data_IF_202703983247
#
_entry.id   IF_202703983247
#
_cell.length_a   1.000
_cell.length_b   1.000
_cell.length_c   1.000
_cell.angle_alpha   90.00
_cell.angle_beta   90.00
_cell.angle_gamma   90.00
#
_symmetry.space_group_name_H-M   'P 1'
#
loop_
_entity.id
_entity.type
_entity.pdbx_description
1 polymer ?
#
# COMPACT_ATOMS: atom_id res chain seq x y z
N UNK A 1 60.91 -22.45 -13.61
CA UNK A 1 61.97 -23.79 -13.72
C UNK A 1 60.49 -24.76 -14.15
N UNK A 2 60.02 -25.56 -14.71
CA UNK A 2 60.51 -25.39 -16.55
C UNK A 2 59.43 -25.26 -17.43
N UNK A 3 59.10 -24.77 -18.02
CA UNK A 3 58.69 -25.31 -19.88
C UNK A 3 57.86 -26.30 -20.22
N UNK A 4 57.26 -26.45 -20.93
CA UNK A 4 56.79 -25.54 -22.38
C UNK A 4 55.83 -25.53 -22.98
N UNK A 5 55.51 -24.28 -23.93
CA UNK A 5 55.83 -23.96 -25.22
C UNK A 5 55.02 -24.61 -25.89
N UNK A 6 53.86 -23.89 -26.91
CA UNK A 6 54.29 -23.43 -28.17
C UNK A 6 53.46 -22.70 -29.11
N UNK A 7 54.26 -21.56 -29.86
CA UNK A 7 53.57 -20.31 -29.96
C UNK A 7 53.21 -20.30 -31.96
N UNK A 8 53.36 -19.56 -32.30
CA UNK A 8 53.16 -19.06 -33.93
C UNK A 8 51.34 -18.88 -34.49
N UNK A 9 51.49 -18.16 -35.15
CA UNK A 9 52.11 -16.85 -36.08
C UNK A 9 50.90 -15.82 -36.09
N UNK A 10 51.51 -14.49 -36.34
CA UNK A 10 50.59 -13.40 -36.96
C UNK A 10 50.69 -13.54 -38.49
N UNK A 11 49.54 -12.67 -38.62
CA UNK A 11 49.47 -11.59 -39.78
C UNK A 11 48.64 -10.31 -40.22
N UNK A 12 48.82 -9.27 -39.89
CA UNK A 12 47.93 -8.43 -39.90
C UNK A 12 48.06 -8.07 -41.61
N UNK A 13 46.90 -7.87 -42.11
CA UNK A 13 46.39 -7.16 -43.65
C UNK A 13 45.39 -6.22 -43.60
N UNK A 14 45.70 -5.18 -44.31
CA UNK A 14 45.22 -3.85 -44.69
C UNK A 14 44.21 -3.39 -45.44
N UNK A 15 43.14 -2.99 -46.15
CA UNK A 15 42.76 -2.02 -47.11
C UNK A 15 41.59 -2.76 -47.80
N UNK A 16 40.40 -2.12 -47.91
CA UNK A 16 39.90 -1.62 -49.20
C UNK A 16 38.28 -2.16 -49.36
N UNK A 17 37.16 -1.54 -49.87
CA UNK A 17 36.27 -1.56 -50.82
C UNK A 17 34.90 -2.62 -50.86
N UNK A 18 33.87 -2.16 -50.52
CA UNK A 18 33.21 -1.71 -51.35
C UNK A 18 31.67 -0.73 -51.18
N UNK A 19 31.37 0.18 -51.59
CA UNK A 19 30.07 0.57 -51.41
C UNK A 19 28.67 -0.46 -52.21
N UNK A 20 27.83 -0.51 -51.78
CA UNK A 20 26.79 -0.43 -52.23
C UNK A 20 25.21 0.66 -51.75
N UNK A 21 24.71 1.68 -52.68
CA UNK A 21 23.68 2.37 -52.26
C UNK A 21 22.22 1.44 -51.88
N UNK A 22 21.65 1.68 -50.86
CA UNK A 22 19.83 1.95 -51.00
C UNK A 22 19.42 2.79 -50.54
N UNK A 23 19.25 3.44 -50.65
CA UNK A 23 18.00 4.89 -50.04
C UNK A 23 16.74 4.62 -49.47
N UNK A 24 16.81 5.69 -48.67
CA UNK A 24 16.11 6.73 -47.95
C UNK A 24 14.44 5.69 -47.31
N UNK A 25 14.41 5.85 -46.27
CA UNK A 25 13.35 6.08 -45.11
C UNK A 25 13.48 6.59 -43.77
N UNK A 26 12.41 7.75 -43.99
CA UNK A 26 12.24 9.02 -43.19
C UNK A 26 11.64 7.99 -41.58
N UNK A 27 12.92 8.05 -40.77
CA UNK A 27 12.87 7.43 -39.17
C UNK A 27 12.35 8.53 -38.29
N UNK A 28 11.13 8.79 -37.81
CA UNK A 28 10.37 9.15 -37.22
C UNK A 28 11.44 9.34 -35.99
N UNK A 29 11.64 10.55 -35.29
CA UNK A 29 12.46 10.66 -33.85
C UNK A 29 11.20 10.12 -32.90
N UNK A 30 11.04 9.09 -32.57
CA UNK A 30 10.58 8.49 -31.56
C UNK A 30 11.58 9.56 -30.19
N UNK A 31 11.00 10.26 -29.35
CA UNK A 31 11.96 10.52 -28.21
C UNK A 31 11.26 8.93 -27.33
N UNK A 32 13.06 8.21 -27.51
CA UNK A 32 13.41 7.72 -26.31
C UNK A 32 13.23 7.91 -25.55
N UNK A 33 12.24 7.76 -24.23
CA UNK A 33 12.10 7.82 -22.75
C UNK A 33 13.29 7.08 -22.30
N UNK A 34 14.38 7.48 -22.71
CA UNK A 34 15.37 7.06 -21.65
C UNK A 34 15.21 7.54 -20.41
N UNK A 35 14.46 6.70 -19.31
CA UNK A 35 14.11 7.16 -18.02
C UNK A 35 15.78 7.04 -17.61
N UNK A 36 15.87 8.11 -17.21
CA UNK A 36 16.48 9.16 -16.45
C UNK A 36 17.50 8.72 -15.45
N UNK A 37 18.27 8.08 -14.75
CA UNK A 37 19.18 8.27 -14.10
C UNK A 37 19.04 8.86 -12.69
N UNK A 38 18.66 8.01 -11.95
CA UNK A 38 19.20 8.48 -10.27
C UNK A 38 18.37 9.99 -9.74
N UNK A 39 17.54 10.22 -9.25
CA UNK A 39 16.66 11.13 -8.55
C UNK A 39 16.12 10.24 -7.59
N UNK A 40 17.10 9.78 -6.53
CA UNK A 40 16.60 8.88 -5.02
C UNK A 40 15.76 10.37 -4.57
N UNK A 41 14.46 10.33 -4.91
CA UNK A 41 14.08 11.03 -4.28
C UNK A 41 13.02 10.75 -2.70
N UNK A 42 12.90 11.83 -1.95
CA UNK A 42 12.35 11.00 -0.70
C UNK A 42 10.98 11.18 -0.68
N UNK A 43 10.38 9.67 -0.40
CA UNK A 43 9.09 9.40 -0.33
C UNK A 43 8.55 9.80 1.22
N UNK A 44 7.67 10.68 1.24
CA UNK A 44 7.25 10.88 2.72
C UNK A 44 5.75 10.08 2.90
N UNK A 45 5.67 9.46 4.07
CA UNK A 45 4.29 8.82 3.90
C UNK A 45 3.70 9.28 5.41
N UNK A 46 2.68 10.57 5.70
CA UNK A 46 2.14 10.57 6.20
C UNK A 46 0.14 10.00 6.89
N UNK A 47 0.55 10.22 8.08
CA UNK A 47 -1.55 9.21 8.35
C UNK A 47 -2.02 9.86 9.42
N UNK A 48 -3.19 9.88 8.98
CA UNK A 48 -4.21 10.34 9.74
C UNK A 48 -5.35 9.57 10.11
N UNK A 49 -5.74 9.85 11.50
CA UNK A 49 -7.16 9.14 11.82
C UNK A 49 -8.53 9.92 11.77
N UNK A 50 -9.12 9.69 10.59
CA UNK A 50 -10.42 11.07 10.18
C UNK A 50 -12.25 10.05 10.58
N UNK A 51 -13.03 10.75 11.06
CA UNK A 51 -13.94 9.96 11.53
C UNK A 51 -14.83 9.59 10.02
N UNK A 52 -15.53 8.70 9.80
CA UNK A 52 -15.38 7.99 8.94
C UNK A 52 -17.01 9.16 7.79
N UNK A 53 -17.40 9.68 8.83
CA UNK A 53 -18.08 10.55 8.55
C UNK A 53 -17.76 11.86 7.92
N UNK A 54 -16.64 12.76 8.04
CA UNK A 54 -15.47 13.52 7.49
C UNK A 54 -14.74 12.98 6.52
N UNK A 55 -14.84 11.79 6.25
CA UNK A 55 -14.16 11.70 5.67
C UNK A 55 -14.43 11.31 3.71
N UNK A 56 -15.84 11.29 3.89
CA UNK A 56 -16.81 11.25 2.96
C UNK A 56 -16.66 12.98 2.29
N UNK A 57 -16.44 14.07 3.31
CA UNK A 57 -16.52 15.21 2.33
C UNK A 57 -14.80 15.40 1.85
N UNK A 58 -13.88 15.15 2.78
CA UNK A 58 -12.57 14.92 2.44
C UNK A 58 -11.85 14.33 1.54
N UNK A 59 -12.69 13.15 0.92
CA UNK A 59 -12.20 12.74 -0.43
C UNK A 59 -12.65 13.27 -1.63
N UNK A 60 -14.16 14.03 -1.36
CA UNK A 60 -14.96 14.88 -2.19
C UNK A 60 -14.14 15.85 -2.43
N UNK A 61 -13.64 16.70 -1.98
CA UNK A 61 -12.21 17.47 -2.15
C UNK A 61 -11.21 17.36 -2.79
N UNK A 62 -11.08 16.34 -2.35
CA UNK A 62 -9.20 15.35 -3.28
C UNK A 62 -9.72 15.47 -4.59
N UNK A 63 -10.74 14.71 -4.74
CA UNK A 63 -11.10 14.71 -5.66
C UNK A 63 -11.50 15.53 -6.71
N UNK A 64 -11.43 16.48 -6.35
CA UNK A 64 -11.40 18.26 -7.82
C UNK A 64 -10.02 18.13 -8.31
N UNK A 65 -9.03 17.46 -7.70
CA UNK A 65 -7.30 17.91 -7.91
C UNK A 65 -6.80 16.33 -7.92
N UNK A 66 -7.59 15.24 -7.64
CA UNK A 66 -6.87 13.95 -7.87
C UNK A 66 -7.77 12.99 -8.44
N UNK A 67 -7.30 12.10 -9.12
CA UNK A 67 -7.81 11.06 -10.11
C UNK A 67 -8.55 9.72 -8.77
N UNK A 68 -9.33 9.04 -9.21
CA UNK A 68 -9.40 7.47 -8.33
C UNK A 68 -8.25 6.85 -9.19
N UNK A 69 -7.75 5.90 -7.91
CA UNK A 69 -7.09 4.60 -8.41
C UNK A 69 -7.77 3.98 -9.50
N UNK A 70 -7.12 3.41 -10.92
CA UNK A 70 -7.37 2.47 -11.67
C UNK A 70 -8.20 1.55 -11.18
N UNK A 71 -7.59 1.17 -10.29
CA UNK A 71 -7.73 -0.53 -9.66
C UNK A 71 -8.62 -0.22 -8.37
N UNK A 72 -9.24 1.14 -8.23
CA UNK A 72 -10.13 1.11 -6.83
C UNK A 72 -11.47 1.64 -7.06
N UNK A 73 -11.83 0.59 -7.64
CA UNK A 73 -13.70 0.37 -8.18
C UNK A 73 -14.60 1.51 -7.00
N UNK A 74 -15.67 1.69 -6.86
CA UNK A 74 -16.76 2.23 -6.18
C UNK A 74 -16.58 1.87 -4.74
N UNK A 75 -16.55 2.54 -3.76
CA UNK A 75 -16.77 2.20 -2.59
C UNK A 75 -15.56 0.68 -1.87
N UNK A 76 -14.70 1.42 -2.56
CA UNK A 76 -12.64 0.82 -2.51
C UNK A 76 -12.98 -0.76 -2.72
N UNK A 77 -11.97 -1.19 -2.23
CA UNK A 77 -11.50 -2.73 -2.43
C UNK A 77 -11.20 -3.42 -1.15
N UNK A 78 -10.94 -5.15 -1.08
CA UNK A 78 -10.63 -5.52 0.23
C UNK A 78 -8.91 -5.40 0.15
N UNK A 79 -8.27 -5.50 1.24
CA UNK A 79 -6.82 -5.63 1.30
C UNK A 79 -6.73 -6.28 2.49
N UNK A 80 -6.30 -7.70 2.19
CA UNK A 80 -5.86 -8.60 3.34
C UNK A 80 -4.58 -9.14 3.36
N UNK A 81 -3.73 -9.28 4.50
CA UNK A 81 -2.55 -8.97 4.77
C UNK A 81 -2.16 -10.50 5.81
N UNK A 82 -1.97 -11.85 5.51
CA UNK A 82 -1.04 -12.35 6.94
C UNK A 82 0.10 -11.97 7.06
N UNK A 83 0.70 -11.31 8.45
CA UNK A 83 1.73 -11.14 9.01
C UNK A 83 2.48 -12.17 9.41
N UNK A 84 3.59 -12.42 9.43
CA UNK A 84 4.60 -13.40 9.68
C UNK A 84 5.73 -12.35 10.42
N UNK A 85 6.12 -13.37 11.94
CA UNK A 85 7.17 -12.63 12.99
C UNK A 85 7.17 -13.92 14.01
N UNK A 86 8.57 -13.91 14.84
CA UNK A 86 8.91 -14.27 15.33
C UNK A 86 8.05 -14.88 16.64
N UNK A 87 8.20 -16.21 17.66
CA UNK A 87 6.97 -16.31 18.15
C UNK A 87 7.50 -15.62 19.54
N UNK A 88 8.30 -14.56 19.73
CA UNK A 88 9.06 -13.93 20.38
C UNK A 88 8.90 -12.48 19.87
N UNK A 89 7.88 -11.76 18.88
CA UNK A 89 7.73 -10.86 18.18
C UNK A 89 8.36 -9.87 17.89
N UNK A 90 9.72 -10.03 17.67
CA UNK A 90 10.99 -9.56 17.20
C UNK A 90 10.00 -8.70 16.23
N UNK A 91 9.34 -8.38 14.97
CA UNK A 91 9.39 -7.40 14.10
C UNK A 91 8.24 -6.21 14.46
N UNK A 92 7.20 -6.62 15.51
CA UNK A 92 6.59 -5.84 16.33
C UNK A 92 7.98 -5.34 17.27
N UNK A 93 8.26 -5.33 18.52
CA UNK A 93 9.74 -4.73 18.67
C UNK A 93 10.23 -3.93 17.98
N UNK A 94 10.89 -4.14 17.25
CA UNK A 94 11.72 -3.07 16.08
C UNK A 94 11.62 -2.11 15.78
N UNK A 95 9.78 -2.30 15.57
CA UNK A 95 8.92 -1.07 15.17
C UNK A 95 8.39 -0.23 15.79
N UNK A 96 8.33 -1.24 17.24
CA UNK A 96 8.26 -0.04 18.44
C UNK A 96 9.42 0.92 18.98
N UNK A 97 10.44 -0.11 19.16
CA UNK A 97 11.81 0.77 19.64
C UNK A 97 12.31 1.60 18.53
N UNK A 98 11.65 1.51 17.09
CA UNK A 98 12.17 2.24 15.90
C UNK A 98 13.90 1.92 15.07
N UNK A 99 13.83 0.66 15.40
CA UNK A 99 15.12 0.14 15.04
C UNK A 99 15.25 1.04 13.51
N UNK A 100 17.15 1.22 13.29
CA UNK A 100 16.99 1.62 11.73
C UNK A 100 16.60 0.50 10.78
N UNK A 101 17.24 -0.71 11.46
CA UNK A 101 17.18 -1.84 10.46
C UNK A 101 15.98 -2.46 11.21
N UNK A 102 15.17 -2.79 10.37
CA UNK A 102 13.45 -3.74 10.28
C UNK A 102 13.55 -4.29 9.21
N UNK A 103 12.25 -5.37 9.30
CA UNK A 103 11.86 -5.94 7.94
C UNK A 103 10.28 -6.25 8.71
N UNK A 104 9.48 -6.80 7.55
CA UNK A 104 8.50 -7.43 8.00
C UNK A 104 8.13 -8.20 6.42
N UNK A 105 7.71 -9.77 7.02
CA UNK A 105 7.36 -10.55 5.97
C UNK A 105 5.49 -10.95 5.75
N UNK A 106 4.82 -10.84 4.73
CA UNK A 106 3.43 -10.55 4.73
C UNK A 106 3.31 -11.74 3.24
N UNK A 107 1.58 -12.31 2.98
CA UNK A 107 1.35 -13.09 1.98
C UNK A 107 -0.07 -12.08 2.35
N UNK A 108 0.12 -10.97 1.10
CA UNK A 108 -1.19 -10.24 0.53
C UNK A 108 -2.16 -10.35 -0.17
N UNK A 109 -3.39 -10.80 -0.02
CA UNK A 109 -4.47 -11.04 -1.09
C UNK A 109 -5.34 -9.35 -1.34
N UNK A 110 -5.98 -9.11 -2.36
CA UNK A 110 -6.68 -8.00 -2.86
C UNK A 110 -8.17 -8.50 -3.13
N UNK A 111 -9.14 -7.78 -2.53
CA UNK A 111 -10.41 -8.32 -3.04
C UNK A 111 -11.24 -9.08 -1.70
N UNK A 112 -12.35 -9.83 -1.80
CA UNK A 112 -13.01 -10.55 -0.67
C UNK A 112 -12.22 -11.62 -0.43
N UNK A 113 -12.71 -12.23 0.69
CA UNK A 113 -11.79 -13.44 1.25
C UNK A 113 -13.02 -14.77 1.12
N UNK A 114 -14.27 -14.39 0.56
CA UNK A 114 -15.17 -15.68 0.32
C UNK A 114 -15.06 -16.35 -0.76
N UNK A 115 -13.97 -15.98 -1.71
CA UNK A 115 -13.91 -16.40 -2.59
C UNK A 115 -12.25 -17.06 -3.11
N UNK A 116 -11.31 -17.19 -1.90
CA UNK A 116 -10.27 -16.75 -1.91
C UNK A 116 -9.80 -18.63 -1.80
N UNK A 117 -9.48 -19.15 -3.21
CA UNK A 117 -8.82 -20.54 -3.33
C UNK A 117 -7.58 -20.63 -3.59
N UNK A 118 -6.69 -22.14 -3.48
CA UNK A 118 -5.27 -22.24 -3.36
C UNK A 118 -4.83 -21.80 -4.47
N UNK A 119 -5.85 -21.44 -5.93
CA UNK A 119 -5.73 -21.24 -6.97
C UNK A 119 -5.47 -19.16 -6.97
N UNK A 120 -5.96 -18.91 -5.92
CA UNK A 120 -5.89 -17.46 -6.05
C UNK A 120 -4.84 -16.61 -5.98
N UNK A 121 -4.49 -15.21 -6.92
CA UNK A 121 -3.68 -14.70 -6.66
C UNK A 121 -3.32 -14.00 -5.24
N UNK A 122 -1.94 -13.85 -4.54
CA UNK A 122 -1.65 -13.75 -3.38
C UNK A 122 -0.16 -13.39 -4.28
N UNK A 123 0.08 -11.37 -3.47
CA UNK A 123 1.85 -11.64 -2.75
C UNK A 123 2.30 -11.81 -1.88
N UNK A 124 3.42 -12.28 -1.61
CA UNK A 124 4.19 -12.47 -1.03
C UNK A 124 5.38 -11.45 -0.54
N UNK A 125 5.22 -10.56 -0.08
CA UNK A 125 6.02 -9.18 -0.29
C UNK A 125 6.92 -9.27 1.50
N UNK A 126 7.94 -8.26 1.00
CA UNK A 126 9.40 -8.09 1.91
C UNK A 126 9.08 -6.47 2.27
N UNK A 127 8.39 -6.13 3.37
CA UNK A 127 9.26 -4.81 3.32
C UNK A 127 10.15 -4.09 4.35
N UNK A 128 11.41 -3.78 3.93
CA UNK A 128 12.29 -3.74 4.68
C UNK A 128 12.59 -2.11 5.00
N UNK A 129 13.21 -1.78 6.04
CA UNK A 129 13.61 -0.14 6.25
C UNK A 129 15.19 -0.81 6.62
N UNK A 130 15.61 0.33 5.97
CA UNK A 130 17.53 0.38 6.32
C UNK A 130 17.19 1.75 6.52
N UNK A 131 18.00 2.39 7.33
CA UNK A 131 18.24 4.06 8.00
C UNK A 131 16.82 4.82 7.66
N UNK A 132 16.90 5.28 6.33
CA UNK A 132 15.60 6.09 6.52
C UNK A 132 15.18 6.00 4.63
N UNK A 133 15.80 4.56 4.22
CA UNK A 133 15.52 3.93 3.20
C UNK A 133 14.32 3.15 3.32
N UNK A 134 13.09 3.03 2.61
CA UNK A 134 11.99 1.91 2.58
C UNK A 134 12.07 0.66 1.52
N UNK A 135 12.82 -0.16 1.59
CA UNK A 135 12.81 -1.16 0.28
C UNK A 135 11.01 -2.08 0.41
N UNK A 136 10.14 -1.67 -0.77
CA UNK A 136 9.57 -3.18 -0.96
C UNK A 136 9.75 -4.51 -2.21
N UNK A 137 9.90 -5.51 -1.66
CA UNK A 137 9.98 -6.82 -2.97
C UNK A 137 8.89 -7.33 -2.53
N UNK A 138 8.31 -8.34 -4.10
CA UNK A 138 7.39 -8.85 -3.36
C UNK A 138 7.38 -10.12 -5.12
N UNK A 139 6.89 -11.20 -5.13
CA UNK A 139 6.36 -12.04 -5.99
C UNK A 139 4.91 -12.20 -5.87
N UNK A 140 4.60 -12.13 -7.01
CA UNK A 140 2.92 -12.93 -6.92
C UNK A 140 2.97 -14.70 -7.39
N UNK A 141 1.88 -15.10 -6.44
CA UNK A 141 2.08 -16.52 -6.14
C UNK A 141 0.69 -17.27 -6.00
N UNK A 142 0.13 -18.32 -6.84
CA UNK A 142 -0.93 -19.06 -6.32
C UNK A 142 -0.85 -19.16 -4.71
N UNK A 143 -2.47 -18.90 -4.09
CA UNK A 143 -2.49 -18.42 -2.51
C UNK A 143 -1.78 -19.96 -2.10
N UNK A 144 -1.96 -21.52 -2.41
CA UNK A 144 -1.62 -22.39 -2.07
C UNK A 144 -0.14 -22.79 -2.41
N UNK A 145 1.03 -22.24 -3.22
CA UNK A 145 1.95 -22.13 -3.65
C UNK A 145 2.64 -21.08 -2.32
N UNK A 146 1.93 -19.84 -2.17
CA UNK A 146 2.94 -19.09 -1.00
C UNK A 146 2.57 -19.71 0.24
N UNK A 147 1.55 -20.17 0.70
CA UNK A 147 1.11 -21.43 1.75
C UNK A 147 2.47 -22.08 2.00
N UNK A 148 2.78 -23.22 0.75
CA UNK A 148 4.28 -23.90 0.85
C UNK A 148 5.21 -23.36 1.01
N UNK A 149 5.41 -22.01 0.05
CA UNK A 149 6.93 -21.73 0.78
C UNK A 149 6.77 -21.07 2.02
N UNK A 150 5.51 -20.34 2.89
CA UNK A 150 5.77 -19.40 3.92
C UNK A 150 5.36 -19.94 5.25
N UNK A 151 4.62 -21.28 4.79
CA UNK A 151 4.21 -21.68 6.04
C UNK A 151 4.85 -23.56 6.15
N UNK A 152 4.55 -23.95 5.00
CA UNK A 152 5.48 -25.23 4.75
C UNK A 152 7.03 -24.99 5.07
N UNK A 153 7.54 -24.06 4.11
CA UNK A 153 9.13 -23.69 4.59
C UNK A 153 9.90 -24.33 3.05
N UNK A 154 8.85 -24.39 2.55
CA UNK A 154 9.35 -25.57 1.12
C UNK A 154 9.87 -24.48 -0.16
N UNK A 155 11.05 -24.70 -0.72
CA UNK A 155 11.23 -23.69 -1.79
C UNK A 155 10.12 -24.12 -2.85
N UNK A 156 10.14 -23.20 -3.71
CA UNK A 156 8.81 -23.35 -4.74
C UNK A 156 9.10 -23.08 -6.21
N UNK A 157 7.95 -24.07 -7.40
CA UNK A 157 8.83 -23.58 -8.46
C UNK A 157 8.71 -22.21 -8.89
N UNK A 158 9.81 -21.70 -9.37
CA UNK A 158 9.79 -20.57 -9.86
C UNK A 158 10.74 -20.08 -10.62
N UNK A 159 10.29 -18.63 -11.49
CA UNK A 159 11.92 -18.34 -12.80
C UNK A 159 12.94 -18.09 -12.36
N UNK A 160 13.95 -17.93 -13.35
CA UNK A 160 15.12 -17.63 -12.79
C UNK A 160 15.09 -16.23 -11.91
N UNK A 161 14.08 -15.10 -12.98
CA UNK A 161 13.72 -13.88 -11.91
C UNK A 161 13.35 -13.91 -10.67
N UNK A 162 12.67 -14.37 -10.39
CA UNK A 162 12.19 -14.58 -8.90
C UNK A 162 13.31 -15.47 -8.05
N UNK A 163 14.04 -16.19 -8.85
CA UNK A 163 14.51 -17.23 -7.59
C UNK A 163 15.23 -16.45 -6.23
N UNK A 164 16.35 -15.55 -6.97
CA UNK A 164 16.91 -15.03 -5.40
C UNK A 164 15.68 -14.24 -4.22
N UNK A 165 14.54 -13.95 -4.65
CA UNK A 165 13.45 -13.60 -3.64
C UNK A 165 13.13 -14.30 -2.89
N UNK A 166 12.82 -15.52 -3.64
CA UNK A 166 11.76 -16.61 -3.26
C UNK A 166 13.01 -17.56 -2.29
N UNK A 167 14.31 -18.00 -3.01
CA UNK A 167 15.19 -17.91 -1.86
C UNK A 167 15.65 -17.01 -0.37
N UNK A 168 15.23 -15.70 -0.27
CA UNK A 168 15.32 -14.59 0.37
C UNK A 168 14.17 -14.96 1.51
N UNK A 169 12.94 -15.40 0.68
CA UNK A 169 11.86 -15.22 1.42
C UNK A 169 12.31 -16.56 2.29
N UNK A 170 12.15 -17.56 1.88
CA UNK A 170 12.62 -18.80 2.44
C UNK A 170 13.26 -18.96 3.67
N UNK A 171 15.12 -18.40 3.40
CA UNK A 171 16.01 -17.74 4.51
C UNK A 171 15.45 -17.15 5.35
N UNK A 172 14.79 -16.08 5.25
CA UNK A 172 14.35 -15.36 6.22
C UNK A 172 13.40 -16.09 6.91
N UNK A 173 12.30 -17.23 6.93
CA UNK A 173 11.42 -17.55 7.21
C UNK A 173 12.27 -18.54 8.29
N UNK A 174 12.88 -19.51 7.90
CA UNK A 174 13.76 -20.47 8.37
C UNK A 174 14.76 -19.70 9.35
N UNK A 175 15.31 -19.06 8.81
CA UNK A 175 16.52 -18.34 10.66
C UNK A 175 15.71 -17.75 11.25
N UNK A 176 14.97 -17.07 11.06
CA UNK A 176 14.16 -16.38 12.28
C UNK A 176 13.04 -16.83 12.86
N UNK A 177 12.81 -18.48 12.43
CA UNK A 177 11.88 -19.01 12.69
C UNK A 177 10.22 -18.59 12.61
N UNK A 178 10.00 -18.06 11.45
CA UNK A 178 8.89 -17.28 11.07
C UNK A 178 7.79 -17.76 11.21
N UNK A 179 6.70 -17.35 11.99
CA UNK A 179 5.19 -18.22 11.84
C UNK A 179 4.01 -16.65 11.42
N UNK A 180 2.57 -17.46 10.68
CA UNK A 180 1.62 -16.68 10.50
C UNK A 180 1.35 -16.24 12.14
N UNK A 181 1.03 -14.51 12.55
CA UNK A 181 1.02 -14.06 13.60
C UNK A 181 -0.26 -13.28 14.06
N UNK A 182 -0.78 -12.48 12.84
CA UNK A 182 -1.97 -11.83 12.47
C UNK A 182 -2.14 -11.97 10.45
N UNK A 183 -3.57 -11.47 10.93
CA UNK A 183 -4.55 -11.12 9.63
C UNK A 183 -4.64 -9.84 10.29
N UNK A 184 -4.14 -9.10 9.07
CA UNK A 184 -5.00 -7.36 9.01
C UNK A 184 -6.17 -7.35 7.96
N UNK A 185 -6.99 -7.01 7.79
CA UNK A 185 -8.20 -6.92 6.84
C UNK A 185 -8.69 -5.22 6.82
N UNK A 186 -8.79 -4.69 5.56
CA UNK A 186 -9.31 -3.13 5.42
C UNK A 186 -9.76 -3.01 4.07
N UNK A 187 -11.24 -1.97 4.20
CA UNK A 187 -11.24 -1.84 2.79
C UNK A 187 -10.64 -0.76 2.43
N UNK A 188 -10.10 -0.64 1.38
CA UNK A 188 -9.00 0.59 0.69
C UNK A 188 -10.14 1.51 -0.81
N UNK A 189 -9.86 2.74 -0.33
CA UNK A 189 -9.94 3.26 -1.29
C UNK A 189 -8.68 4.71 -1.57
N UNK A 190 -8.53 4.37 -2.93
CA UNK A 190 -7.39 5.30 -3.26
C UNK A 190 -7.61 6.54 -4.17
N UNK A 191 -7.18 7.14 -3.99
CA UNK A 191 -6.82 8.11 -5.11
C UNK A 191 -5.18 8.57 -5.57
N UNK A 192 -5.15 9.24 -6.90
CA UNK A 192 -3.47 9.62 -7.34
C UNK A 192 -3.59 10.83 -7.70
N UNK A 193 -2.20 11.53 -7.49
CA UNK A 193 -2.42 13.06 -8.44
C UNK A 193 -2.22 13.14 -9.52
N UNK A 194 -2.59 14.73 -10.07
CA UNK A 194 -2.50 14.75 -11.33
C UNK A 194 -1.63 15.71 -11.87
N UNK A 195 -1.59 15.77 -13.25
CA UNK A 195 -0.39 16.45 -13.52
C UNK A 195 0.70 16.39 -12.82
N UNK A 196 1.10 18.10 -12.37
CA UNK A 196 2.35 18.35 -11.08
C UNK A 196 2.49 17.10 -10.18
N UNK A 197 1.49 16.67 -9.84
CA UNK A 197 1.27 15.83 -9.18
C UNK A 197 1.53 14.23 -8.33
N UNK A 198 1.91 13.91 -9.89
CA UNK A 198 2.13 12.27 -9.64
C UNK A 198 2.64 11.49 -9.57
N UNK A 199 3.45 12.17 -8.05
CA UNK A 199 4.23 11.70 -6.82
C UNK A 199 2.86 11.32 -5.66
N UNK A 200 1.78 12.04 -5.59
CA UNK A 200 0.76 11.87 -4.83
C UNK A 200 0.00 10.41 -4.54
N UNK A 201 -0.14 10.39 -3.67
CA UNK A 201 -1.39 8.87 -3.69
C UNK A 201 -1.87 9.04 -1.86
N UNK A 202 -2.98 9.13 -2.35
CA UNK A 202 -4.18 9.40 -0.72
C UNK A 202 -4.72 8.07 -1.09
N UNK A 203 -5.23 7.39 0.50
CA UNK A 203 -5.81 5.99 0.53
C UNK A 203 -6.57 6.39 1.58
N UNK A 204 -7.34 5.61 1.82
CA UNK A 204 -8.86 6.06 2.87
C UNK A 204 -8.77 4.47 3.39
N UNK A 205 -8.52 3.82 4.24
CA UNK A 205 -7.98 2.47 5.22
C UNK A 205 -9.68 2.66 6.16
N UNK A 206 -10.86 1.78 6.02
CA UNK A 206 -11.95 2.02 6.53
C UNK A 206 -12.37 0.38 6.88
N UNK A 207 -12.72 0.15 8.39
CA UNK A 207 -12.88 -0.98 8.88
C UNK A 207 -12.31 -1.99 9.16
N UNK A 208 -10.46 -1.04 9.96
CA UNK A 208 -9.77 -1.88 9.78
C UNK A 208 -9.69 -3.04 11.21
N UNK A 209 -9.62 -4.48 10.59
CA UNK A 209 -9.65 -5.87 11.08
C UNK A 209 -8.91 -6.87 10.85
N UNK A 210 -9.27 -7.85 12.12
CA UNK A 210 -8.55 -9.37 11.71
C UNK A 210 -8.43 -9.93 12.74
N UNK A 211 -7.87 -10.84 12.90
CA UNK A 211 -7.50 -12.22 13.64
C UNK A 211 -5.98 -12.81 14.01
N UNK A 212 -6.04 -13.55 15.44
CA UNK A 212 -4.19 -14.04 15.90
C UNK A 212 -4.86 -15.20 15.71
N UNK A 213 -5.95 -16.05 15.17
CA UNK A 213 -5.98 -17.16 14.93
C UNK A 213 -6.39 -17.75 13.25
N UNK A 214 -6.55 -18.69 12.82
CA UNK A 214 -6.91 -19.58 11.92
C UNK A 214 -6.77 -18.46 10.66
N UNK A 215 -5.43 -19.04 9.94
CA UNK A 215 -4.58 -17.74 9.56
C UNK A 215 -5.02 -18.34 8.12
N UNK A 216 -5.74 -18.95 7.82
CA UNK A 216 -6.48 -19.24 6.50
C UNK A 216 -7.37 -18.31 5.98
N UNK A 217 -6.84 -17.57 4.49
CA UNK A 217 -7.77 -16.48 4.19
C UNK A 217 -9.16 -16.82 3.35
N UNK A 218 -9.06 -18.36 3.02
CA UNK A 218 -10.45 -18.83 2.58
C UNK A 218 -11.07 -19.68 3.35
N UNK A 219 -10.96 -19.26 5.12
CA UNK A 219 -11.48 -19.89 6.33
C UNK A 219 -13.43 -19.31 5.44
N UNK A 220 -14.32 -20.51 6.07
CA UNK A 220 -15.77 -20.11 5.94
C UNK A 220 -16.44 -19.01 7.19
N UNK A 221 -15.72 -19.42 7.81
CA UNK A 221 -16.58 -18.58 9.25
C UNK A 221 -15.39 -18.03 10.22
N UNK A 222 -14.77 -16.43 9.34
CA UNK A 222 -13.11 -15.77 9.78
C UNK A 222 -13.74 -15.09 10.72
N UNK A 223 -13.38 -15.39 12.57
CA UNK A 223 -13.61 -14.56 13.41
C UNK A 223 -12.85 -13.40 13.77
N UNK A 224 -13.33 -12.14 12.58
CA UNK A 224 -12.07 -11.05 12.64
C UNK A 224 -12.87 -10.35 13.40
N UNK A 225 -11.61 -9.33 13.97
CA UNK A 225 -12.26 -8.21 15.54
C UNK A 225 -11.94 -6.77 14.95
N UNK A 226 -12.24 -5.70 15.14
CA UNK A 226 -11.85 -4.39 14.83
C UNK A 226 -10.72 -4.14 15.13
N UNK A 227 -9.74 -3.63 14.97
CA UNK A 227 -8.25 -3.25 15.46
C UNK A 227 -8.41 -2.04 15.74
N UNK A 228 -9.00 -1.04 14.71
CA UNK A 228 -8.93 0.33 14.80
C UNK A 228 -10.96 0.48 15.15
N UNK A 229 -10.91 1.29 15.84
CA UNK A 229 -12.87 1.65 15.95
C UNK A 229 -13.39 1.95 14.47
N UNK A 230 -14.20 1.20 14.19
CA UNK A 230 -14.76 1.25 13.05
C UNK A 230 -15.52 2.53 12.42
N UNK A 231 -16.04 3.28 13.07
CA UNK A 231 -16.08 5.03 12.78
C UNK A 231 -14.85 5.81 12.43
N UNK A 232 -13.64 5.11 12.63
CA UNK A 232 -12.58 5.71 12.41
C UNK A 232 -12.08 5.09 11.04
N UNK A 233 -11.43 5.79 9.92
CA UNK A 233 -10.51 5.85 8.61
C UNK A 233 -9.21 5.89 9.04
N UNK A 234 -8.46 5.34 8.45
CA UNK A 234 -6.89 5.91 8.41
C UNK A 234 -6.31 6.26 6.95
N UNK A 235 -6.52 7.68 6.99
CA UNK A 235 -5.95 8.53 5.75
C UNK A 235 -4.73 8.55 5.80
N UNK A 236 -3.95 8.20 4.51
CA UNK A 236 -2.90 7.92 4.45
C UNK A 236 -2.11 8.28 3.03
N UNK A 237 -1.36 9.50 3.00
CA UNK A 237 -0.89 10.48 1.93
C UNK A 237 0.98 10.37 1.85
N UNK A 238 0.56 9.69 0.66
CA UNK A 238 2.34 9.43 0.15
C UNK A 238 2.56 10.31 -1.05
N UNK A 239 3.69 10.88 -0.74
CA UNK A 239 4.38 12.27 -1.86
C UNK A 239 5.87 12.11 -2.00
N UNK A 240 6.40 12.68 -3.11
CA UNK A 240 7.47 12.57 -3.43
C UNK A 240 7.89 13.86 -2.97
N UNK A 241 9.36 13.91 -2.67
CA UNK A 241 10.08 15.45 -1.74
C UNK A 241 9.14 16.31 -1.27
N UNK A 242 8.30 16.69 -1.10
CA UNK A 242 7.47 17.67 -0.78
C UNK A 242 5.76 17.51 -0.96
N UNK A 243 5.48 17.57 0.57
CA UNK A 243 3.64 18.03 0.73
C UNK A 243 3.32 18.69 -0.55
N UNK A 244 2.25 18.25 -1.47
CA UNK A 244 1.50 20.18 -1.95
C UNK A 244 0.90 20.80 -0.86
N UNK A 245 1.37 22.47 -1.06
CA UNK A 245 0.76 23.09 -0.26
C UNK A 245 -0.84 23.25 0.54
N UNK A 246 -1.70 23.07 -0.74
CA UNK A 246 -2.92 22.45 -0.82
C UNK A 246 -3.62 21.02 0.03
N UNK A 247 -2.47 20.29 0.15
CA UNK A 247 -2.61 18.98 1.11
C UNK A 247 -2.56 19.30 2.45
N UNK A 248 -1.77 20.31 2.82
CA UNK A 248 -1.16 20.75 4.04
C UNK A 248 -2.08 21.60 4.66
N UNK A 249 -2.91 22.74 3.83
CA UNK A 249 -3.86 23.37 3.87
C UNK A 249 -5.03 22.29 4.06
N UNK A 250 -5.71 21.78 3.45
CA UNK A 250 -6.43 20.55 3.87
C UNK A 250 -6.60 19.90 5.51
N UNK A 251 -5.53 19.55 5.60
CA UNK A 251 -4.95 18.49 7.09
C UNK A 251 -5.30 19.44 7.99
N UNK A 252 -4.89 20.92 8.03
CA UNK A 252 -4.73 22.14 8.62
C UNK A 252 -6.58 22.40 9.01
N UNK A 253 -7.08 22.62 7.53
CA UNK A 253 -9.00 22.81 7.96
C UNK A 253 -9.57 22.16 8.17
N UNK A 254 -9.40 21.00 8.17
CA UNK A 254 -9.89 19.68 8.48
C UNK A 254 -9.49 18.79 10.00
N UNK A 255 -8.73 20.17 10.75
CA UNK A 255 -7.95 19.90 11.91
C UNK A 255 -7.34 18.23 12.15
N UNK A 256 -6.66 17.83 11.01
CA UNK A 256 -5.99 16.09 11.31
C UNK A 256 -5.00 16.46 11.91
N UNK A 257 -4.79 15.35 12.69
CA UNK A 257 -3.06 15.18 13.59
C UNK A 257 -2.83 13.99 12.97
N UNK A 258 -1.38 14.10 12.92
CA UNK A 258 -0.58 13.02 12.06
C UNK A 258 -0.21 12.24 13.11
N UNK A 259 -0.42 10.81 12.60
CA UNK A 259 -0.22 9.78 13.89
C UNK A 259 0.44 8.64 13.51
N UNK A 260 1.17 8.18 14.08
CA UNK A 260 2.36 6.95 13.89
C UNK A 260 2.09 5.47 13.87
N UNK A 261 0.95 5.73 13.41
CA UNK A 261 0.34 4.20 13.07
C UNK A 261 0.74 2.73 12.36
N UNK A 262 0.75 2.13 12.95
CA UNK A 262 1.13 0.34 12.21
C UNK A 262 0.12 -0.52 12.57
N UNK A 263 -0.52 -1.15 11.27
CA UNK A 263 -1.66 -1.69 11.06
C UNK A 263 -1.65 -3.11 12.04
N UNK A 264 -0.18 -3.48 11.44
CA UNK A 264 0.47 -4.58 12.41
C UNK A 264 0.31 -4.71 13.71
N UNK A 265 1.26 -3.49 14.45
CA UNK A 265 1.33 -3.24 15.66
C UNK A 265 -0.19 -3.15 16.26
N UNK A 266 -1.01 -1.94 15.64
CA UNK A 266 -2.62 -2.42 16.24
C UNK A 266 -3.23 -3.35 16.13
N UNK A 267 -3.12 -4.44 15.23
CA UNK A 267 -3.67 -5.85 15.61
C UNK A 267 -2.82 -6.59 16.91
N UNK A 268 -1.46 -6.68 16.97
CA UNK A 268 -0.78 -7.31 18.04
C UNK A 268 -1.29 -7.22 19.08
N UNK A 269 -1.12 -5.76 19.45
CA UNK A 269 -1.89 -5.08 20.96
C UNK A 269 -3.81 -5.28 20.61
N UNK A 270 -4.11 -5.37 19.95
CA UNK A 270 -5.56 -4.94 20.02
C UNK A 270 -6.19 -6.99 20.56
N UNK A 271 -5.32 -7.54 19.82
CA UNK A 271 -5.35 -9.20 20.55
C UNK A 271 -4.72 -9.53 21.63
N UNK A 272 -3.81 -8.43 22.57
CA UNK A 272 -3.44 -8.80 23.53
C UNK A 272 -2.12 -9.82 23.32
N UNK A 273 -1.55 -9.79 22.69
CA UNK A 273 -0.19 -10.45 21.82
C UNK A 273 0.86 -9.43 22.46
N UNK A 274 0.72 -8.22 22.49
CA UNK A 274 1.70 -7.44 23.11
C UNK A 274 1.66 -6.35 24.26
N UNK A 275 1.92 -5.88 24.78
CA UNK A 275 1.42 -4.78 25.49
C UNK A 275 1.33 -3.57 24.88
N UNK A 276 -0.20 -3.10 25.23
CA UNK A 276 -0.45 -1.54 24.46
C UNK A 276 0.63 -0.39 24.10
N UNK A 277 1.05 -0.02 23.31
CA UNK A 277 2.42 1.11 23.32
C UNK A 277 1.71 2.20 23.27
N UNK A 278 2.50 3.62 23.24
CA UNK A 278 1.78 5.00 23.44
C UNK A 278 1.03 5.10 21.76
N UNK A 279 1.60 4.27 20.80
CA UNK A 279 0.81 4.45 19.96
C UNK A 279 -0.48 4.03 19.69
N UNK A 280 -0.67 3.47 20.65
CA UNK A 280 -1.96 2.18 20.56
C UNK A 280 -3.35 3.35 20.11
N UNK A 281 -4.62 2.52 19.39
CA UNK A 281 -5.37 3.71 19.34
C UNK A 281 -6.69 3.05 20.24
N UNK A 282 -6.86 4.02 21.41
CA UNK A 282 -8.05 3.18 22.05
C UNK A 282 -8.89 4.38 21.65
N UNK A 283 -10.50 3.50 21.57
CA UNK A 283 -11.60 3.78 21.42
C UNK A 283 -12.11 5.38 22.29
N UNK A 284 -11.57 5.18 23.19
CA UNK A 284 -11.69 6.47 24.00
C UNK A 284 -10.78 7.70 24.01
N UNK A 285 -9.96 7.55 23.50
CA UNK A 285 -9.26 9.08 22.65
C UNK A 285 -10.31 9.30 21.52
N UNK A 286 -10.72 8.70 20.85
CA UNK A 286 -11.74 8.76 19.55
C UNK A 286 -12.89 8.95 19.72
N UNK A 287 -13.53 9.49 20.53
CA UNK A 287 -15.17 8.75 20.84
C UNK A 287 -15.98 8.71 19.11
N UNK A 288 -16.78 8.53 18.96
CA UNK A 288 -17.63 8.51 17.39
C UNK A 288 -18.35 10.73 18.08
N UNK A 289 -18.19 10.91 16.74
CA UNK A 289 -19.03 12.02 16.71
C UNK A 289 -20.47 11.67 17.00
N UNK A 290 -21.27 12.67 18.45
CA UNK A 290 -22.15 12.58 18.31
C UNK A 290 -22.95 13.20 17.37
N UNK A 291 -24.31 12.64 16.63
CA UNK A 291 -25.19 13.22 15.94
C UNK A 291 -25.89 14.48 16.44
N UNK A 292 -25.48 15.60 15.92
CA UNK A 292 -25.59 17.50 15.94
C UNK A 292 -27.25 17.10 16.24
N UNK A 293 -27.68 17.22 17.31
CA UNK A 293 -28.88 17.38 17.27
C UNK A 293 -29.52 18.57 16.16
N UNK A 294 -30.03 18.25 15.02
CA UNK A 294 -30.25 19.30 14.10
C UNK A 294 -30.51 20.46 14.89
N UNK A 295 -29.93 21.80 14.35
CA UNK A 295 -30.85 23.03 15.04
C UNK A 295 -32.04 23.09 14.01
N UNK A 296 -32.80 23.83 14.90
CA UNK A 296 -34.15 23.58 13.92
C UNK A 296 -34.02 25.14 12.79
N UNK A 297 -34.41 24.64 12.03
CA UNK A 297 -34.36 24.99 10.40
C UNK A 297 -34.96 26.49 10.26
N UNK A 298 -34.15 27.68 10.55
CA UNK A 298 -34.71 29.08 10.12
C UNK A 298 -35.41 28.53 8.98
N UNK A 299 -36.95 28.67 8.96
CA UNK A 299 -37.92 28.91 8.11
C UNK A 299 -37.53 29.88 7.36
N UNK A 300 -37.23 29.85 6.14
CA UNK A 300 -36.98 31.09 5.17
C UNK A 300 -38.34 31.67 4.87
N UNK A 301 -38.97 32.95 5.03
CA UNK A 301 -39.81 33.60 4.54
C UNK A 301 -40.27 33.40 3.37
N UNK A 302 -41.96 32.57 3.29
CA UNK A 302 -42.68 32.36 2.23
C UNK A 302 -42.46 33.74 1.72
N UNK A 303 -42.15 33.46 0.02
CA UNK A 303 -42.24 34.26 -1.10
C UNK A 303 -43.98 34.26 -1.56
N UNK A 304 -44.37 35.35 -0.81
CA UNK A 304 -45.80 35.78 -1.23
C UNK A 304 -45.90 35.91 -2.91
N UNK A 305 -46.97 33.93 -3.12
CA UNK A 305 -47.13 34.21 -4.59
C UNK A 305 -48.49 35.04 -5.39
N UNK A 306 -48.29 36.28 -6.06
CA UNK A 306 -49.26 37.18 -6.15
C UNK A 306 -50.23 36.73 -7.59
N UNK A 307 -50.91 36.08 -6.78
CA UNK A 307 -52.00 35.81 -7.82
C UNK A 307 -53.06 36.73 -8.61
N UNK A 308 -53.14 37.22 -9.99
CA UNK A 308 -53.12 37.72 -10.77
C UNK A 308 -54.55 37.00 -11.07
N UNK A 309 -55.77 37.03 -11.38
CA UNK A 309 -57.31 37.06 -11.83
C UNK A 309 -58.16 37.82 -11.10
N UNK A 310 -58.71 38.58 -11.57
CA UNK A 310 -59.67 38.14 -13.05
C UNK A 310 -60.44 39.30 -13.41
N UNK A 311 -60.65 39.82 -15.10
CA UNK A 311 -61.47 40.92 -14.90
C UNK A 311 -61.80 40.85 -16.49
N UNK A 312 -63.01 40.03 -17.60
CA UNK A 312 -63.40 40.45 -18.43
C UNK A 312 -64.50 41.49 -18.71
N UNK A 313 -64.56 42.32 -19.26
CA UNK A 313 -65.34 42.55 -20.49
C UNK A 313 -64.96 42.64 -21.67
#
# INVERSE_FOLDING_TARGET
MVFLSKAATAYEGRADDARADDSGARGSEEPLHVASRLHAFNRFELKYLVPVEQAAEIRDELAERMDRDLHSPVGGYGVWSLYYDTPQLRFYWEKIEGLKFRRKLRIRHYGNLDQVTDDSPVCVEIKQRVNRVTQKRRVTLPYGTARRLCDGREMVDHSAKEGAFIQEVLELIVRLNLQPTAITGYQREALVGRDADTGLRVTFDRRVRGRDRDFHFGIQTPENRFTIPPHLSVMEIKVNERTPHWITDLAARRNLNLVRISKYVQSIEAFGLAPRSVFHINEADWPPLTPTEEQPHQQRPAQHDASLKVGAQ
#
